data_IF_557919746563
#
_entry.id   IF_557919746563
#
_cell.length_a   1.000
_cell.length_b   1.000
_cell.length_c   1.000
_cell.angle_alpha   90.00
_cell.angle_beta   90.00
_cell.angle_gamma   90.00
#
_symmetry.space_group_name_H-M   'P 1'
#
loop_
_entity.id
_entity.type
_entity.pdbx_description
1 polymer ?
#
# COMPACT_ATOMS: atom_id res chain seq x y z
N UNK A 1 25.42 -12.18 12.53
CA UNK A 1 25.56 -12.29 10.95
C UNK A 1 26.60 -11.79 10.44
N UNK A 2 27.15 -11.87 9.63
CA UNK A 2 28.01 -11.47 8.91
C UNK A 2 28.47 -9.63 8.36
N UNK A 3 28.92 -9.04 8.25
CA UNK A 3 28.11 -7.45 8.00
C UNK A 3 28.03 -7.22 6.44
N UNK A 4 28.09 -8.40 5.66
CA UNK A 4 27.38 -8.87 4.55
C UNK A 4 26.18 -9.13 4.25
N UNK A 5 26.11 -10.01 4.99
CA UNK A 5 24.56 -10.17 5.59
C UNK A 5 23.44 -9.07 5.66
N UNK A 6 23.78 -8.75 6.74
CA UNK A 6 23.17 -7.60 7.38
C UNK A 6 22.91 -6.39 5.82
N UNK A 7 23.90 -5.88 5.22
CA UNK A 7 24.03 -4.99 4.23
C UNK A 7 23.51 -5.00 3.19
N UNK A 8 23.07 -6.17 2.84
CA UNK A 8 22.47 -6.92 1.72
C UNK A 8 20.90 -7.07 1.93
N UNK A 9 20.47 -7.09 3.61
CA UNK A 9 18.63 -7.29 3.77
C UNK A 9 18.88 -6.05 4.10
N UNK A 10 19.55 -4.97 4.44
CA UNK A 10 19.05 -3.48 4.42
C UNK A 10 18.95 -2.86 3.01
N UNK A 11 19.69 -3.25 2.12
CA UNK A 11 19.43 -2.87 0.86
C UNK A 11 18.54 -3.09 0.30
N UNK A 12 18.28 -4.31 0.09
CA UNK A 12 17.05 -4.72 -0.03
C UNK A 12 15.79 -3.67 0.60
N UNK A 13 15.52 -4.13 1.79
CA UNK A 13 14.39 -3.18 2.43
C UNK A 13 14.41 -1.89 1.83
N UNK A 14 15.68 -0.81 2.02
CA UNK A 14 15.27 0.34 1.34
C UNK A 14 15.16 0.17 -0.46
N UNK A 15 15.54 -0.76 -1.16
CA UNK A 15 15.09 -0.65 -2.67
C UNK A 15 13.17 -0.66 -2.75
N UNK A 16 13.04 -2.00 -1.96
CA UNK A 16 11.40 -2.02 -2.03
C UNK A 16 10.72 -0.97 -1.42
N UNK A 17 11.59 -0.02 -0.32
CA UNK A 17 10.36 1.63 0.52
C UNK A 17 10.78 1.98 -0.70
N UNK A 18 12.01 2.03 -1.29
CA UNK A 18 11.73 3.84 -1.94
C UNK A 18 11.09 3.04 -3.34
N UNK A 19 10.73 2.10 -4.09
CA UNK A 19 10.39 1.34 -5.33
C UNK A 19 8.64 2.00 -4.82
N UNK A 20 8.04 1.19 -3.71
CA UNK A 20 6.95 1.71 -3.52
C UNK A 20 6.55 3.20 -3.84
N UNK A 21 7.41 3.55 -2.84
CA UNK A 21 6.79 5.04 -2.93
C UNK A 21 6.70 5.98 -4.46
N UNK A 22 8.29 5.71 -4.87
CA UNK A 22 8.69 6.41 -6.03
C UNK A 22 7.22 5.67 -7.49
N UNK A 23 7.38 4.47 -7.25
CA UNK A 23 5.84 4.21 -7.77
C UNK A 23 4.77 4.92 -7.93
N UNK A 24 4.68 4.86 -6.23
CA UNK A 24 3.05 5.48 -6.17
C UNK A 24 2.79 7.29 -6.44
N UNK A 25 4.48 7.88 -6.37
CA UNK A 25 3.83 9.53 -6.67
C UNK A 25 4.26 9.57 -8.22
N UNK A 26 4.86 8.68 -8.62
CA UNK A 26 5.24 8.72 -10.31
C UNK A 26 3.68 8.36 -11.01
N UNK A 27 2.63 7.64 -10.23
CA UNK A 27 1.50 7.28 -10.37
C UNK A 27 0.50 8.09 -10.09
N UNK A 28 0.63 8.85 -9.23
CA UNK A 28 -0.61 10.16 -8.18
C UNK A 28 -0.84 10.90 -9.61
N UNK A 29 -0.48 11.12 -10.61
CA UNK A 29 -1.38 12.71 -11.28
C UNK A 29 -2.17 11.63 -11.91
N UNK A 30 -2.16 10.58 -12.24
CA UNK A 30 -2.91 9.46 -13.20
C UNK A 30 -3.94 9.03 -12.19
N UNK A 31 -4.00 9.22 -11.01
CA UNK A 31 -5.63 9.05 -9.88
C UNK A 31 -6.20 9.68 -9.68
N UNK A 32 -7.16 9.47 -10.34
CA UNK A 32 -8.90 10.04 -10.44
C UNK A 32 -9.45 10.16 -9.01
N UNK A 33 -9.49 11.49 -8.40
CA UNK A 33 -9.76 11.58 -7.17
C UNK A 33 -11.58 10.74 -7.01
N UNK A 34 -11.52 9.56 -6.99
CA UNK A 34 -13.24 8.69 -6.74
C UNK A 34 -13.73 8.50 -5.67
N UNK A 35 -14.30 9.32 -4.94
CA UNK A 35 -15.35 8.70 -3.37
C UNK A 35 -16.28 7.83 -3.78
N UNK A 36 -16.72 6.71 -3.18
CA UNK A 36 -16.97 5.45 -3.14
C UNK A 36 -17.83 5.77 -1.57
N UNK A 37 -19.12 5.59 -1.68
CA UNK A 37 -20.08 5.34 -0.27
C UNK A 37 -20.29 4.11 -0.12
N UNK A 38 -19.93 3.47 1.10
CA UNK A 38 -20.91 2.40 1.40
C UNK A 38 -21.59 2.55 2.87
N UNK A 39 -22.59 1.92 2.67
CA UNK A 39 -23.69 2.49 3.48
C UNK A 39 -24.29 0.76 4.46
N UNK A 40 -23.29 1.32 5.55
CA UNK A 40 -24.01 -0.17 6.36
C UNK A 40 -24.37 0.17 7.72
N UNK A 41 -26.14 -0.48 7.81
CA UNK A 41 -26.35 -0.55 9.35
C UNK A 41 -26.49 1.47 9.45
N UNK A 42 -27.19 2.25 8.37
CA UNK A 42 -27.39 3.49 8.43
C UNK A 42 -26.08 4.64 8.49
N UNK A 43 -24.65 3.88 8.72
CA UNK A 43 -23.46 4.98 8.64
C UNK A 43 -22.64 4.62 7.12
N UNK A 44 -22.54 5.74 7.13
CA UNK A 44 -22.12 6.24 5.16
C UNK A 44 -20.29 5.88 5.88
N UNK A 45 -19.84 5.08 5.19
CA UNK A 45 -18.28 4.98 5.27
C UNK A 45 -18.01 5.39 3.62
N UNK A 46 -16.93 6.81 3.48
CA UNK A 46 -16.47 7.17 2.87
C UNK A 46 -15.16 6.53 1.96
N UNK A 47 -15.08 6.08 0.88
CA UNK A 47 -13.32 5.59 0.53
C UNK A 47 -13.24 6.52 -0.22
N UNK A 48 -11.98 7.08 -0.12
CA UNK A 48 -10.82 7.05 -1.84
C UNK A 48 -10.73 6.03 -2.26
N UNK A 49 -11.40 5.73 -2.95
CA UNK A 49 -11.44 4.22 -4.24
C UNK A 49 -10.36 4.64 -5.27
N UNK A 50 -10.07 6.32 -5.69
CA UNK A 50 -8.60 6.33 -6.78
C UNK A 50 -7.72 5.95 -5.85
N UNK A 51 -7.47 6.38 -4.72
CA UNK A 51 -6.04 6.17 -3.93
C UNK A 51 -5.73 4.65 -3.89
N UNK A 52 -7.05 3.92 -3.65
CA UNK A 52 -7.12 2.41 -3.33
C UNK A 52 -6.78 1.35 -4.65
N UNK A 53 -7.15 2.23 -6.30
CA UNK A 53 -6.69 1.87 -7.07
C UNK A 53 -4.86 1.66 -7.44
N UNK A 54 -4.91 3.51 -7.41
CA UNK A 54 -3.11 3.87 -7.23
C UNK A 54 -2.50 3.13 -6.64
N UNK A 55 -2.55 2.98 -5.33
CA UNK A 55 -1.97 2.11 -4.32
C UNK A 55 -2.06 0.46 -5.04
N UNK A 56 -3.04 -0.52 -5.27
CA UNK A 56 -3.04 -1.38 -5.90
C UNK A 56 -1.92 -1.66 -7.26
N UNK A 57 -2.34 -0.63 -8.38
CA UNK A 57 -1.10 -0.87 -9.39
C UNK A 57 0.28 -0.62 -9.05
N UNK A 58 0.23 0.63 -7.81
CA UNK A 58 2.07 0.96 -7.49
C UNK A 58 2.58 -0.60 -7.00
N UNK A 59 1.31 -1.59 -5.96
CA UNK A 59 1.99 -2.58 -5.89
C UNK A 59 2.42 -3.50 -6.65
N UNK A 60 1.60 -3.55 -7.71
CA UNK A 60 1.60 -4.52 -8.56
C UNK A 60 2.88 -4.21 -9.52
N UNK A 61 3.34 -3.04 -10.03
CA UNK A 61 4.44 -2.26 -10.14
C UNK A 61 5.70 -3.00 -9.84
N UNK A 62 5.66 -2.24 -8.36
CA UNK A 62 6.66 -2.83 -7.67
C UNK A 62 7.15 -4.39 -7.49
N UNK A 63 6.07 -5.16 -7.28
CA UNK A 63 6.07 -7.01 -7.32
C UNK A 63 6.85 -7.22 -8.89
N UNK A 64 6.77 -6.49 -9.60
CA UNK A 64 7.14 -6.84 -11.32
C UNK A 64 9.05 -6.14 -10.84
N UNK A 65 8.94 -5.09 -10.08
CA UNK A 65 10.10 -4.39 -10.24
C UNK A 65 11.42 -5.36 -9.38
N UNK A 66 10.64 -5.68 -8.36
CA UNK A 66 11.38 -6.82 -6.77
C UNK A 66 11.51 -8.39 -8.20
N UNK A 67 10.64 -8.91 -8.43
CA UNK A 67 10.66 -10.13 -9.60
C UNK A 67 12.02 -10.17 -10.21
N UNK A 68 12.04 -8.80 -11.18
CA UNK A 68 13.28 -8.67 -12.36
C UNK A 68 14.08 -7.83 -11.38
N UNK A 69 14.63 -7.41 -10.26
CA UNK A 69 16.02 -6.50 -10.13
C UNK A 69 16.64 -7.37 -8.95
N UNK A 70 15.57 -7.73 -7.90
CA UNK A 70 16.18 -8.01 -6.63
C UNK A 70 16.20 -9.90 -6.19
N UNK A 71 16.93 -9.88 -5.32
CA UNK A 71 16.78 -11.81 -4.93
C UNK A 71 15.57 -12.03 -4.15
N UNK A 72 14.75 -12.76 -5.30
CA UNK A 72 13.65 -13.68 -4.56
C UNK A 72 13.31 -14.59 -3.61
N UNK A 73 14.53 -14.79 -3.07
CA UNK A 73 14.64 -15.50 -1.52
C UNK A 73 14.70 -14.65 -0.25
N UNK A 74 15.00 -13.43 -0.59
CA UNK A 74 14.71 -12.60 0.56
C UNK A 74 13.72 -12.05 0.72
N UNK A 75 12.20 -12.53 0.76
CA UNK A 75 10.85 -12.65 0.88
C UNK A 75 10.26 -11.56 2.35
N UNK A 76 11.00 -11.54 2.97
CA UNK A 76 10.80 -10.64 4.17
C UNK A 76 11.57 -9.34 4.13
N UNK A 77 12.77 -9.40 4.03
CA UNK A 77 13.14 -8.73 3.36
C UNK A 77 12.56 -7.41 2.70
N UNK A 78 11.33 -7.91 1.41
CA UNK A 78 11.17 -7.63 0.90
C UNK A 78 9.61 -7.08 1.11
N UNK A 79 9.44 -7.83 1.70
CA UNK A 79 7.65 -7.34 2.57
C UNK A 79 8.26 -6.32 3.54
N UNK A 80 9.09 -5.99 4.32
CA UNK A 80 9.64 -5.54 5.73
C UNK A 80 10.03 -3.95 4.92
N UNK A 81 10.45 -4.18 3.72
CA UNK A 81 10.58 -2.79 2.47
C UNK A 81 9.10 -2.13 2.30
N UNK A 82 8.68 -3.04 1.66
CA UNK A 82 7.16 -2.42 0.90
C UNK A 82 6.34 -2.09 2.12
N UNK A 83 6.32 -2.69 3.59
CA UNK A 83 5.27 -2.16 4.39
C UNK A 83 5.72 -0.74 4.98
N UNK A 84 7.60 -0.48 5.29
CA UNK A 84 8.16 0.88 5.60
C UNK A 84 7.99 2.01 4.00
N UNK A 85 8.05 1.47 3.26
CA UNK A 85 7.32 2.33 1.75
C UNK A 85 6.28 2.73 1.85
N UNK A 86 5.34 2.23 2.68
CA UNK A 86 3.98 2.19 2.07
C UNK A 86 3.32 2.81 3.11
N UNK A 87 4.09 3.26 4.69
CA UNK A 87 4.11 4.21 5.36
C UNK A 87 3.82 5.52 5.31
N UNK A 88 4.21 6.05 4.38
CA UNK A 88 4.11 7.39 4.43
C UNK A 88 3.23 8.32 2.88
N UNK A 89 2.76 6.77 2.42
CA UNK A 89 1.50 6.91 1.26
C UNK A 89 0.10 7.10 2.07
N UNK A 90 -0.23 6.69 3.44
CA UNK A 90 -1.34 6.83 4.41
C UNK A 90 -1.24 8.11 4.23
N UNK A 91 -0.51 9.43 4.70
CA UNK A 91 -0.56 10.85 4.42
C UNK A 91 -1.02 11.44 3.50
N UNK A 92 -1.07 10.65 2.33
CA UNK A 92 -1.50 10.89 1.28
C UNK A 92 -2.88 10.58 0.50
N UNK A 93 -3.33 9.45 1.68
CA UNK A 93 -4.65 8.91 1.43
C UNK A 93 -5.94 10.27 2.29
N UNK A 94 -6.34 10.59 1.25
CA UNK A 94 -7.54 11.77 1.35
C UNK A 94 -8.71 11.75 0.77
N UNK A 95 -9.96 12.08 2.02
CA UNK A 95 -11.40 11.79 1.27
C UNK A 95 -11.30 12.85 0.84
N UNK A 96 -12.18 12.88 -0.24
CA UNK A 96 -12.37 14.45 -1.39
C UNK A 96 -13.27 15.28 0.09
N UNK A 97 -13.13 16.33 -0.44
CA UNK A 97 -13.86 17.38 0.11
C UNK A 97 -15.38 17.49 0.62
N UNK A 98 -16.01 17.06 -0.41
CA UNK A 98 -17.68 16.35 0.08
C UNK A 98 -17.81 16.13 1.19
N UNK A 99 -17.29 14.60 1.42
CA UNK A 99 -17.39 13.23 2.18
C UNK A 99 -16.64 14.22 3.45
N UNK A 100 -15.86 14.81 3.13
CA UNK A 100 -15.35 15.42 4.31
C UNK A 100 -16.18 16.71 5.38
N UNK A 101 -16.94 17.24 4.78
CA UNK A 101 -17.98 17.91 5.31
C UNK A 101 -18.85 17.39 5.67
N UNK A 102 -19.59 16.06 5.10
CA UNK A 102 -20.73 15.04 5.57
C UNK A 102 -20.49 14.38 6.64
N UNK A 103 -18.84 14.10 6.82
CA UNK A 103 -18.33 13.84 8.22
C UNK A 103 -18.04 14.69 9.20
N UNK A 104 -18.35 15.90 9.18
CA UNK A 104 -18.33 17.02 10.30
C UNK A 104 -19.68 17.25 10.76
N UNK A 105 -20.54 16.70 9.61
CA UNK A 105 -22.23 17.20 10.41
C UNK A 105 -22.68 15.77 11.29
N UNK A 106 -21.98 14.29 10.64
CA UNK A 106 -22.37 13.19 11.64
C UNK A 106 -21.55 12.66 12.26
N UNK A 107 -21.90 12.81 13.82
CA UNK A 107 -20.76 12.41 14.87
C UNK A 107 -20.88 11.36 15.28
N UNK A 108 -19.54 10.64 15.44
CA UNK A 108 -18.97 10.21 16.37
C UNK A 108 -18.91 8.56 16.21
N UNK A 109 -19.44 7.65 14.93
CA UNK A 109 -19.08 6.24 14.83
C UNK A 109 -18.63 5.95 13.46
N UNK A 110 -18.54 6.79 12.72
CA UNK A 110 -17.71 6.78 11.24
C UNK A 110 -16.30 7.15 11.27
N UNK A 111 -15.96 7.97 11.91
CA UNK A 111 -14.77 8.28 12.40
C UNK A 111 -13.45 7.36 12.37
N UNK A 112 -14.07 6.32 13.19
CA UNK A 112 -13.13 4.88 14.04
C UNK A 112 -12.88 4.32 12.46
N UNK A 113 -13.64 4.21 11.37
CA UNK A 113 -13.57 3.07 10.52
C UNK A 113 -13.09 3.37 9.45
N UNK A 114 -13.61 4.99 8.99
CA UNK A 114 -12.86 5.53 7.71
C UNK A 114 -11.17 5.82 8.03
N UNK A 115 -10.43 6.08 9.36
CA UNK A 115 -9.46 5.84 9.45
C UNK A 115 -8.71 4.66 9.59
N UNK A 116 -8.85 3.54 9.51
CA UNK A 116 -8.40 2.04 9.55
C UNK A 116 -8.68 1.45 7.86
N UNK A 117 -9.38 1.97 7.41
CA UNK A 117 -8.74 1.82 5.93
C UNK A 117 -7.60 1.71 4.87
N UNK A 118 -6.90 2.73 5.17
CA UNK A 118 -5.98 2.87 4.63
C UNK A 118 -4.68 2.21 4.95
N UNK A 119 -4.83 1.74 6.23
CA UNK A 119 -4.16 0.74 7.19
C UNK A 119 -4.30 -0.80 6.35
N UNK A 120 -5.77 -0.99 6.52
CA UNK A 120 -6.12 -2.28 5.97
C UNK A 120 -5.83 -2.65 4.77
N UNK A 121 -5.97 -1.62 3.57
CA UNK A 121 -5.45 -1.63 2.66
C UNK A 121 -3.92 -1.97 2.18
N UNK A 122 -2.96 -1.51 3.04
CA UNK A 122 -1.18 -1.96 3.11
C UNK A 122 -1.57 -3.21 3.47
N UNK A 123 -2.07 -3.53 4.64
CA UNK A 123 -1.73 -4.56 4.77
C UNK A 123 -2.12 -6.11 4.27
N UNK A 124 -3.12 -5.91 3.80
CA UNK A 124 -3.84 -6.96 2.85
C UNK A 124 -3.23 -6.83 1.27
N UNK A 125 -2.58 -5.55 1.20
CA UNK A 125 -1.55 -5.40 -0.21
C UNK A 125 -0.46 -6.00 -0.02
N UNK A 126 0.23 -5.59 1.50
CA UNK A 126 1.47 -6.61 1.47
C UNK A 126 1.32 -8.32 1.61
N UNK A 127 0.10 -8.49 1.88
CA UNK A 127 -0.25 -10.40 2.33
C UNK A 127 0.01 -10.57 0.98
N UNK A 128 -0.98 -9.67 -0.05
CA UNK A 128 -1.17 -10.12 -1.09
C UNK A 128 0.25 -10.28 -2.14
N UNK A 129 1.22 -9.16 -1.85
CA UNK A 129 2.37 -9.42 -2.73
C UNK A 129 3.64 -10.55 -2.11
N UNK A 130 3.57 -10.76 -0.59
CA UNK A 130 3.84 -12.29 -0.20
C UNK A 130 3.65 -13.40 -0.24
N UNK A 131 2.34 -13.79 -0.75
CA UNK A 131 1.52 -14.75 -1.45
C UNK A 131 2.07 -14.67 -3.14
N UNK A 132 2.35 -13.89 -3.57
CA UNK A 132 2.73 -13.49 -5.24
C UNK A 132 4.48 -13.53 -5.32
N UNK A 133 5.32 -13.77 -4.23
CA UNK A 133 5.99 -13.61 -3.91
C UNK A 133 6.74 -15.21 -3.68
N UNK A 134 6.14 -15.62 -2.94
CA UNK A 134 6.13 -17.08 -2.68
C UNK A 134 5.88 -18.38 -4.35
N UNK A 135 4.91 -17.38 -4.77
CA UNK A 135 4.62 -18.08 -5.91
C UNK A 135 5.80 -17.95 -6.76
N UNK A 136 6.30 -17.04 -7.38
CA UNK A 136 7.23 -16.57 -7.98
C UNK A 136 8.92 -17.17 -8.13
N UNK A 137 8.98 -17.11 -6.59
CA UNK A 137 10.00 -17.56 -6.12
C UNK A 137 10.23 -19.48 -6.72
N UNK A 138 8.67 -20.25 -6.14
CA UNK A 138 8.64 -21.43 -6.52
C UNK A 138 8.77 -21.67 -7.82
N UNK A 139 8.46 -20.77 -9.14
CA UNK A 139 8.30 -20.49 -10.46
C UNK A 139 9.53 -20.31 -10.71
N UNK A 140 10.01 -19.41 -10.32
CA UNK A 140 11.66 -19.35 -11.25
C UNK A 140 12.59 -20.01 -10.37
N UNK A 141 12.53 -21.18 -9.64
CA UNK A 141 13.58 -21.82 -8.90
C UNK A 141 14.72 -22.55 -10.22
#
# INVERSE_FOLDING_TARGET
>A
MKGTELRDHLSTILFSAFAVIAVFFLLRPMITDTTETLVINTQKIYINLGWVKGYGVTLFITFVLMVLFMNKHQIWSLIIGLLVGSLPLLEQYQIPGVARVMNVFGQSAALNVQTVIPYLAIILGALLVLVLLKIANRIFK
#
